data_IF_529543509229
#
_entry.id   IF_529543509229
#
_cell.length_a   1.000
_cell.length_b   1.000
_cell.length_c   1.000
_cell.angle_alpha   90.00
_cell.angle_beta   90.00
_cell.angle_gamma   90.00
#
_symmetry.space_group_name_H-M   'P 1'
#
loop_
_entity.id
_entity.type
_entity.pdbx_description
1 polymer ?
#
# COMPACT_ATOMS: atom_id res chain seq x y z
N UNK A 1 20.73 -18.72 4.96
CA UNK A 1 19.64 -18.98 5.39
C UNK A 1 18.97 -17.91 6.41
N UNK A 2 19.96 -17.65 7.45
CA UNK A 2 19.27 -16.33 7.98
C UNK A 2 19.25 -14.78 7.60
N UNK A 3 20.33 -14.52 6.61
CA UNK A 3 19.57 -13.11 5.93
C UNK A 3 18.34 -13.50 5.03
N UNK A 4 17.91 -14.34 4.68
CA UNK A 4 16.72 -14.55 3.58
C UNK A 4 15.51 -14.40 5.09
N UNK A 5 15.59 -14.74 5.90
CA UNK A 5 14.74 -14.50 6.73
C UNK A 5 14.39 -13.20 7.78
N UNK A 6 15.72 -12.78 7.76
CA UNK A 6 16.16 -11.27 8.70
C UNK A 6 15.31 -10.05 7.50
N UNK A 7 15.96 -10.48 6.59
CA UNK A 7 15.87 -9.12 5.18
C UNK A 7 14.41 -9.01 5.31
N UNK A 8 13.53 -10.28 4.86
CA UNK A 8 11.94 -9.97 4.70
C UNK A 8 11.19 -9.53 5.69
N UNK A 9 11.50 -9.38 6.96
CA UNK A 9 11.21 -9.33 8.26
C UNK A 9 11.19 -7.37 8.22
N UNK A 10 12.45 -7.33 8.09
CA UNK A 10 13.30 -5.44 8.20
C UNK A 10 12.42 -4.89 7.03
N UNK A 11 12.03 -5.97 5.52
CA UNK A 11 11.79 -4.56 4.33
C UNK A 11 10.00 -4.57 4.88
N UNK A 12 9.54 -5.85 5.62
CA UNK A 12 8.02 -5.74 5.83
C UNK A 12 7.77 -4.57 6.62
N UNK A 13 8.51 -4.24 7.64
CA UNK A 13 8.69 -3.44 8.37
C UNK A 13 8.78 -1.68 7.97
N UNK A 14 9.89 -1.97 6.76
CA UNK A 14 9.85 -0.61 6.34
C UNK A 14 8.83 -0.10 5.37
N UNK A 15 8.42 -0.73 4.55
CA UNK A 15 7.51 -0.84 3.35
C UNK A 15 6.33 -0.61 4.16
N UNK A 16 5.99 -1.48 5.38
CA UNK A 16 4.64 -1.48 5.79
C UNK A 16 4.18 0.25 6.97
N UNK A 17 5.77 0.97 7.24
CA UNK A 17 5.41 2.27 8.02
C UNK A 17 5.68 1.69 9.12
N UNK A 18 6.07 0.76 10.02
CA UNK A 18 6.33 0.34 11.08
C UNK A 18 4.90 -0.49 11.76
N UNK A 19 5.08 -0.63 12.42
CA UNK A 19 3.50 -1.03 13.65
C UNK A 19 2.65 0.04 14.29
N UNK A 20 1.60 0.44 13.32
CA UNK A 20 1.04 1.48 14.18
C UNK A 20 0.17 0.54 15.68
N UNK A 21 0.78 1.31 16.47
CA UNK A 21 -0.49 0.91 17.59
C UNK A 21 -1.91 0.92 17.45
N UNK A 22 -2.42 0.19 18.13
CA UNK A 22 -3.92 -0.32 17.69
C UNK A 22 -4.84 1.25 17.99
N UNK A 23 -4.13 2.36 18.93
CA UNK A 23 -5.16 3.61 18.99
C UNK A 23 -4.58 4.69 17.15
N UNK A 24 -3.46 4.03 16.85
CA UNK A 24 -3.39 5.05 16.01
C UNK A 24 -4.54 5.45 15.28
N UNK A 25 -4.46 7.03 15.24
CA UNK A 25 -5.40 8.05 14.42
C UNK A 25 -4.76 7.75 12.62
N UNK A 26 -5.83 7.28 11.76
CA UNK A 26 -5.03 6.86 10.52
C UNK A 26 -5.23 7.80 9.77
N UNK A 27 -5.81 9.57 10.44
CA UNK A 27 -5.65 10.68 9.51
C UNK A 27 -4.67 10.71 9.57
N UNK A 28 -4.32 11.54 8.14
CA UNK A 28 -2.91 11.93 7.48
C UNK A 28 -2.51 13.66 8.39
N UNK A 29 -1.74 12.92 9.31
CA UNK A 29 -1.32 14.46 10.75
C UNK A 29 -0.74 15.81 9.41
N UNK A 30 -0.25 16.72 9.56
CA UNK A 30 -0.08 18.02 9.15
C UNK A 30 0.05 19.42 9.79
N UNK A 31 0.53 19.89 9.96
CA UNK A 31 1.29 21.03 10.73
C UNK A 31 0.04 22.22 10.22
N UNK A 32 -0.21 22.85 11.48
CA UNK A 32 -1.60 24.43 11.49
C UNK A 32 -0.86 25.07 11.76
N UNK A 33 -0.38 26.53 11.30
CA UNK A 33 -0.45 27.73 12.28
C UNK A 33 -1.30 28.84 11.96
N UNK A 34 -1.87 29.48 13.13
CA UNK A 34 -2.56 30.60 13.14
C UNK A 34 -2.36 31.72 13.92
N UNK A 35 -1.41 32.21 13.24
CA UNK A 35 -1.25 33.67 13.52
C UNK A 35 -2.30 34.36 13.75
N UNK A 36 -3.48 34.63 12.99
CA UNK A 36 -4.21 35.11 13.50
C UNK A 36 -5.47 35.05 14.39
N UNK A 37 -5.44 34.25 15.35
CA UNK A 37 -5.92 33.49 16.43
C UNK A 37 -7.41 34.35 16.43
N UNK A 38 -8.41 34.47 15.13
CA UNK A 38 -9.54 35.05 14.89
C UNK A 38 -10.70 34.24 15.31
N UNK A 39 -12.13 34.45 15.08
CA UNK A 39 -13.10 33.12 15.20
C UNK A 39 -13.06 32.61 14.27
N UNK A 40 -12.48 33.25 12.92
CA UNK A 40 -13.02 32.35 11.53
C UNK A 40 -11.70 31.53 11.73
N UNK A 41 -10.26 31.79 12.14
CA UNK A 41 -9.15 30.88 12.07
C UNK A 41 -9.38 29.27 12.73
N UNK A 42 -10.31 29.60 14.01
CA UNK A 42 -10.71 28.68 14.64
C UNK A 42 -11.42 28.22 14.10
N UNK A 43 -13.00 28.37 13.17
CA UNK A 43 -13.46 27.85 13.10
C UNK A 43 -13.04 26.87 11.73
N UNK A 44 -12.13 27.29 10.71
CA UNK A 44 -11.48 26.56 9.63
C UNK A 44 -10.70 25.46 10.33
N UNK A 45 -9.79 25.65 11.54
CA UNK A 45 -9.22 24.39 12.57
C UNK A 45 -10.25 23.21 12.64
N UNK A 46 -11.57 23.73 13.57
CA UNK A 46 -12.56 23.08 14.20
C UNK A 46 -12.93 22.27 12.74
N UNK A 47 -13.52 22.76 11.70
CA UNK A 47 -13.24 22.18 10.47
C UNK A 47 -12.75 21.11 9.81
N UNK A 48 -11.45 21.24 9.86
CA UNK A 48 -10.59 20.71 9.82
C UNK A 48 -10.31 19.59 10.84
N UNK A 49 -10.28 19.45 12.17
CA UNK A 49 -10.67 18.75 13.16
C UNK A 49 -11.46 17.80 13.43
N UNK A 50 -12.61 18.25 12.29
CA UNK A 50 -13.75 17.33 12.20
C UNK A 50 -13.83 16.31 11.23
N UNK A 51 -12.81 16.46 10.31
CA UNK A 51 -12.29 15.82 9.24
C UNK A 51 -12.00 14.31 9.21
N UNK A 52 -12.85 13.10 8.54
CA UNK A 52 -12.16 11.83 8.70
C UNK A 52 -10.64 11.37 7.73
N UNK A 53 -10.26 12.46 7.06
CA UNK A 53 -9.12 12.13 6.39
C UNK A 53 -7.66 12.78 6.94
N UNK A 54 -7.95 14.33 7.47
CA UNK A 54 -6.38 14.31 8.06
C UNK A 54 -6.98 14.85 9.23
N UNK A 55 -5.91 15.19 10.47
CA UNK A 55 -5.44 15.41 11.37
C UNK A 55 -4.44 16.65 11.56
N UNK A 56 -5.20 17.94 11.78
CA UNK A 56 -4.31 18.92 12.08
C UNK A 56 -4.13 18.81 13.74
N UNK A 57 -2.54 19.37 13.56
CA UNK A 57 -1.80 19.65 14.62
C UNK A 57 -1.28 20.65 14.78
N UNK A 58 -1.14 21.55 15.81
CA UNK A 58 -1.23 23.25 15.69
C UNK A 58 0.23 22.94 16.74
N UNK A 59 0.73 23.51 15.89
CA UNK A 59 2.39 24.13 15.61
C UNK A 59 3.30 25.55 15.89
N UNK A 60 4.32 25.80 16.09
CA UNK A 60 4.88 27.55 16.38
C UNK A 60 5.34 27.18 14.92
N UNK A 61 5.31 28.31 13.81
CA UNK A 61 6.02 29.06 12.50
C UNK A 61 6.88 28.24 12.67
N UNK A 62 7.87 28.36 13.39
CA UNK A 62 9.66 28.00 13.51
C UNK A 62 9.61 26.53 13.36
N UNK A 63 8.65 26.14 14.05
CA UNK A 63 8.19 24.27 14.13
C UNK A 63 7.71 23.60 12.89
N UNK A 64 6.83 24.31 12.53
CA UNK A 64 6.34 24.14 11.22
C UNK A 64 7.04 23.89 9.86
N UNK A 65 8.02 24.77 9.79
CA UNK A 65 8.86 25.28 8.59
C UNK A 65 10.73 24.19 9.12
N UNK A 66 10.99 24.29 10.47
CA UNK A 66 11.77 22.87 10.49
C UNK A 66 11.19 21.47 10.06
N UNK A 67 10.31 21.36 10.43
CA UNK A 67 9.38 20.14 9.85
C UNK A 67 9.74 19.54 9.14
N UNK A 68 8.59 20.73 8.17
CA UNK A 68 8.95 20.90 6.52
C UNK A 68 10.15 20.34 5.47
N UNK A 69 11.45 21.31 6.25
CA UNK A 69 12.63 21.10 5.22
C UNK A 69 12.96 20.14 5.96
N UNK A 70 13.05 19.29 6.91
CA UNK A 70 13.37 17.99 7.18
C UNK A 70 12.62 16.68 6.73
N UNK A 71 11.84 17.28 5.93
CA UNK A 71 10.52 16.31 5.30
C UNK A 71 9.95 15.86 6.47
N UNK A 72 9.74 16.21 7.43
CA UNK A 72 8.38 15.21 8.65
C UNK A 72 7.43 15.67 8.43
N UNK A 73 7.08 16.36 8.34
CA UNK A 73 5.70 17.02 7.91
C UNK A 73 5.17 17.10 6.35
N UNK A 74 4.05 16.71 6.15
CA UNK A 74 3.60 15.92 4.58
C UNK A 74 3.32 17.64 4.33
N UNK A 75 2.42 18.51 4.59
CA UNK A 75 2.15 19.30 4.63
C UNK A 75 1.76 20.80 5.42
N UNK A 76 2.17 21.91 5.42
CA UNK A 76 2.25 22.96 6.78
C UNK A 76 1.00 24.06 5.95
N UNK A 77 -0.11 24.39 7.08
CA UNK A 77 -0.95 25.14 7.06
C UNK A 77 -1.26 26.56 7.70
N UNK A 78 -0.66 27.58 6.68
CA UNK A 78 -0.10 28.84 7.54
C UNK A 78 -1.41 29.89 7.30
N UNK A 79 -1.90 30.02 8.82
CA UNK A 79 -3.24 31.42 8.87
C UNK A 79 -2.89 32.87 9.37
N UNK A 80 -2.48 33.76 8.61
CA UNK A 80 -1.33 34.68 8.64
C UNK A 80 -2.84 35.57 9.26
N UNK A 81 -2.08 36.87 10.32
CA UNK A 81 -2.26 37.21 11.48
C UNK A 81 -3.82 38.59 10.77
N UNK A 82 -3.66 38.55 9.54
CA UNK A 82 -4.62 39.86 8.94
C UNK A 82 -5.63 39.12 8.50
N UNK A 83 -6.30 37.60 9.06
CA UNK A 83 -7.42 36.86 8.51
C UNK A 83 -8.69 37.05 9.36
N UNK A 84 -9.44 38.06 9.38
CA UNK A 84 -10.37 38.77 10.20
C UNK A 84 -11.76 38.43 9.21
N UNK A 85 -12.94 38.58 9.40
CA UNK A 85 -14.41 39.24 8.70
C UNK A 85 -14.15 40.51 7.93
N UNK A 86 -13.08 41.35 7.96
CA UNK A 86 -13.21 42.53 7.09
C UNK A 86 -12.56 41.85 5.82
N UNK A 87 -11.14 41.43 6.20
CA UNK A 87 -10.33 41.00 5.29
C UNK A 87 -11.31 39.73 4.30
N UNK A 88 -11.99 39.11 5.07
CA UNK A 88 -13.35 38.42 4.05
C UNK A 88 -14.29 39.55 3.24
N UNK A 89 -14.30 40.34 3.75
CA UNK A 89 -15.49 41.35 3.40
C UNK A 89 -14.75 41.73 2.07
N UNK A 90 -13.28 42.13 2.15
CA UNK A 90 -13.27 43.04 0.98
C UNK A 90 -12.22 42.03 -0.10
N UNK A 91 -12.17 40.77 0.39
CA UNK A 91 -11.50 39.83 -1.09
C UNK A 91 -10.09 39.67 -0.59
N UNK A 92 -9.56 40.64 0.55
CA UNK A 92 -8.10 40.39 0.79
C UNK A 92 -7.55 39.51 1.85
N UNK A 93 -8.11 38.26 1.80
CA UNK A 93 -7.58 37.02 2.81
C UNK A 93 -7.12 36.11 1.94
N UNK A 94 -5.76 35.98 2.45
CA UNK A 94 -4.81 34.75 1.62
C UNK A 94 -4.20 34.28 2.61
N UNK A 95 -4.23 32.71 2.39
CA UNK A 95 -4.03 31.27 3.01
C UNK A 95 -2.42 31.29 2.65
N UNK A 96 -1.77 30.66 3.29
CA UNK A 96 -0.23 30.01 2.74
C UNK A 96 -0.64 28.28 2.86
N UNK A 97 -0.17 27.68 2.25
CA UNK A 97 -0.45 26.15 1.84
C UNK A 97 1.03 25.57 1.70
N UNK A 98 2.20 24.99 2.78
CA UNK A 98 3.24 24.57 2.22
C UNK A 98 3.08 23.20 1.37
N UNK A 99 3.12 22.28 1.00
CA UNK A 99 3.40 21.23 0.60
C UNK A 99 4.32 20.42 -0.14
N UNK A 100 4.82 18.81 0.26
CA UNK A 100 5.44 18.55 -0.39
C UNK A 100 5.49 18.32 -2.01
N UNK A 101 6.34 18.19 -2.55
CA UNK A 101 6.04 17.88 -4.07
C UNK A 101 5.85 16.44 -4.33
N UNK A 102 5.16 16.31 -5.18
CA UNK A 102 4.82 14.05 -5.50
C UNK A 102 4.57 13.70 -3.97
N UNK A 103 3.67 14.10 -3.32
CA UNK A 103 3.31 13.32 -2.05
C UNK A 103 1.82 13.22 -2.18
N UNK A 104 1.65 12.36 -2.55
CA UNK A 104 -0.55 12.05 -2.48
C UNK A 104 -0.93 12.21 -1.17
N UNK A 105 -0.49 12.49 0.08
CA UNK A 105 -1.34 12.90 1.28
C UNK A 105 -0.96 14.20 1.35
N UNK A 106 -0.09 15.03 0.99
CA UNK A 106 0.07 16.39 0.32
C UNK A 106 -0.89 16.97 -0.36
N UNK A 107 -1.53 16.01 -1.19
CA UNK A 107 -2.60 16.60 -2.28
C UNK A 107 -4.17 15.83 -1.22
N UNK A 108 -4.33 15.50 -0.37
CA UNK A 108 -5.24 15.06 -0.01
C UNK A 108 -5.08 16.11 1.36
N UNK A 109 -4.59 16.35 1.98
CA UNK A 109 -4.45 17.88 2.76
C UNK A 109 -4.77 18.78 2.19
N UNK A 110 -4.47 19.29 0.92
CA UNK A 110 -4.60 20.24 0.17
C UNK A 110 -6.47 20.36 -0.25
N UNK A 111 -6.81 19.29 0.14
CA UNK A 111 -8.04 19.38 -0.73
C UNK A 111 -8.96 19.82 0.76
N UNK A 112 -8.84 18.71 2.33
CA UNK A 112 -9.53 19.50 3.20
C UNK A 112 -9.06 20.70 3.38
N UNK A 113 -8.07 21.31 3.78
CA UNK A 113 -8.15 22.53 3.46
C UNK A 113 -8.71 23.25 2.57
N UNK A 114 -8.76 23.13 1.17
CA UNK A 114 -9.53 23.87 0.38
C UNK A 114 -10.82 23.94 0.77
N UNK A 115 -11.85 22.52 1.53
CA UNK A 115 -12.77 22.37 1.14
C UNK A 115 -13.16 22.94 2.87
N UNK A 116 -12.57 22.88 3.28
CA UNK A 116 -12.80 23.89 4.86
C UNK A 116 -12.65 25.53 4.52
N UNK A 117 -11.87 25.59 4.12
CA UNK A 117 -12.39 27.05 3.89
C UNK A 117 -13.56 27.69 2.83
N UNK A 118 -14.23 26.87 1.71
CA UNK A 118 -14.99 26.69 1.08
C UNK A 118 -16.21 26.77 1.84
N UNK A 119 -16.13 26.22 3.00
CA UNK A 119 -17.56 25.93 3.67
C UNK A 119 -17.50 27.00 4.88
N UNK A 120 -16.27 27.74 5.43
CA UNK A 120 -16.70 28.75 5.87
C UNK A 120 -17.03 29.81 5.19
N UNK A 121 -16.40 30.13 4.12
CA UNK A 121 -16.25 31.65 3.26
C UNK A 121 -17.85 31.15 2.86
N UNK A 122 -18.68 30.18 2.43
CA UNK A 122 -19.65 29.98 1.78
C UNK A 122 -20.85 30.63 3.06
N UNK A 123 -20.96 29.98 4.42
CA UNK A 123 -21.52 30.47 5.48
C UNK A 123 -21.47 31.73 5.54
N UNK A 124 -20.50 32.45 5.26
CA UNK A 124 -20.00 33.97 5.48
C UNK A 124 -21.22 34.68 4.25
N UNK A 125 -20.62 34.32 3.04
CA UNK A 125 -21.63 34.65 1.85
C UNK A 125 -23.14 34.48 1.91
N UNK A 126 -23.43 33.78 3.06
CA UNK A 126 -24.69 33.40 3.08
C UNK A 126 -25.41 34.26 3.88
N UNK A 127 -24.41 34.66 5.08
CA UNK A 127 -24.78 35.76 6.12
C UNK A 127 -24.59 37.47 5.63
N UNK A 128 -23.73 37.58 4.99
CA UNK A 128 -23.55 39.12 4.23
C UNK A 128 -24.61 38.98 2.72
N UNK A 129 -25.38 37.85 2.38
CA UNK A 129 -26.47 38.75 1.47
C UNK A 129 -27.49 38.62 2.44
N UNK A 130 -27.77 37.67 3.55
CA UNK A 130 -28.72 38.30 4.46
C UNK A 130 -28.63 39.71 4.92
N UNK A 131 -27.53 40.10 5.21
CA UNK A 131 -27.63 41.56 5.49
C UNK A 131 -28.15 42.38 4.08
N UNK A 132 -27.59 42.05 3.03
CA UNK A 132 -27.55 42.89 2.01
C UNK A 132 -29.48 42.87 1.79
N UNK A 133 -30.03 41.63 1.92
CA UNK A 133 -31.52 41.81 1.20
C UNK A 133 -32.20 42.18 2.17
N UNK A 134 -31.91 42.45 3.63
CA UNK A 134 -32.81 43.27 4.64
C UNK A 134 -32.64 44.68 4.49
N UNK A 135 -31.00 45.10 4.48
CA UNK A 135 -30.68 46.52 4.50
C UNK A 135 -31.79 47.19 2.86
N UNK A 136 -31.68 46.00 1.50
CA UNK A 136 -32.80 46.88 0.83
C UNK A 136 -33.64 47.02 1.17
N UNK A 137 -34.91 46.26 2.23
CA UNK A 137 -36.40 46.00 2.56
C UNK A 137 -36.36 47.12 3.44
N UNK A 138 -35.19 47.24 4.64
CA UNK A 138 -35.46 48.27 5.26
C UNK A 138 -33.87 48.54 6.16
N UNK A 139 -33.60 49.69 6.34
CA UNK A 139 -32.61 50.07 6.79
C UNK A 139 -31.91 49.77 8.01
N UNK A 140 -30.78 49.39 8.62
CA UNK A 140 -30.50 49.17 9.58
C UNK A 140 -30.25 51.03 10.91
N UNK A 141 -31.22 50.94 11.99
CA UNK A 141 -30.46 51.71 12.79
C UNK A 141 -29.42 52.35 12.96
N UNK A 142 -28.45 51.44 12.81
CA UNK A 142 -27.24 51.61 13.41
C UNK A 142 -26.13 50.64 13.14
N UNK A 143 -25.11 51.06 13.02
CA UNK A 143 -24.09 49.68 12.30
C UNK A 143 -23.63 48.72 13.51
N UNK A 144 -24.64 48.95 15.04
CA UNK A 144 -24.10 47.96 15.61
C UNK A 144 -25.11 46.78 15.57
N UNK A 145 -26.31 47.48 15.27
CA UNK A 145 -27.93 46.40 14.81
C UNK A 145 -26.86 45.62 13.63
N UNK A 146 -26.40 45.96 12.67
CA UNK A 146 -26.17 45.61 11.21
C UNK A 146 -25.10 44.67 11.85
N UNK A 147 -23.95 44.65 12.42
CA UNK A 147 -23.31 43.77 13.26
C UNK A 147 -24.05 42.52 13.76
N UNK A 148 -24.44 42.84 14.44
CA UNK A 148 -25.25 42.23 15.10
C UNK A 148 -26.25 41.01 14.68
N UNK A 149 -26.76 41.37 13.17
CA UNK A 149 -27.79 40.95 12.33
C UNK A 149 -26.47 40.30 11.70
N UNK A 150 -25.55 40.29 11.33
CA UNK A 150 -24.22 39.20 10.23
C UNK A 150 -24.15 38.30 11.61
N UNK A 151 -24.14 38.59 12.66
CA UNK A 151 -23.31 37.55 13.64
C UNK A 151 -24.73 36.64 13.79
N UNK A 152 -25.90 36.83 13.74
CA UNK A 152 -26.61 36.03 14.30
C UNK A 152 -26.96 35.17 12.88
N UNK A 153 -27.05 35.78 11.58
CA UNK A 153 -27.14 34.95 10.31
C UNK A 153 -25.88 34.45 9.97
N UNK A 154 -24.97 34.35 10.35
CA UNK A 154 -23.71 33.54 10.39
C UNK A 154 -23.76 31.96 11.16
N UNK A 155 -24.43 32.85 12.63
CA UNK A 155 -24.62 31.63 13.47
C UNK A 155 -25.67 30.50 12.73
N UNK A 156 -26.65 30.70 11.94
CA UNK A 156 -27.65 30.54 11.79
C UNK A 156 -27.08 29.50 10.19
N UNK A 157 -26.52 30.30 9.45
CA UNK A 157 -25.95 29.31 8.16
C UNK A 157 -25.20 28.74 8.80
N UNK A 158 -24.30 28.42 9.48
CA UNK A 158 -23.62 27.53 9.78
C UNK A 158 -24.45 26.57 10.85
N UNK A 159 -25.43 26.70 11.78
CA UNK A 159 -26.16 25.40 11.70
C UNK A 159 -26.83 24.86 10.83
N UNK A 160 -27.27 25.56 9.88
CA UNK A 160 -27.69 24.81 8.58
C UNK A 160 -26.83 24.07 7.48
N UNK A 161 -25.54 24.30 7.63
CA UNK A 161 -24.28 23.67 7.01
C UNK A 161 -24.42 22.48 8.11
N UNK A 162 -24.51 22.51 8.88
CA UNK A 162 -24.50 21.06 10.26
C UNK A 162 -25.24 20.00 10.05
N UNK A 163 -26.73 21.19 10.14
CA UNK A 163 -27.99 19.80 9.81
C UNK A 163 -28.40 19.98 8.59
N UNK A 164 -27.44 20.21 7.45
CA UNK A 164 -28.11 20.15 6.14
C UNK A 164 -27.72 18.56 5.40
N UNK A 165 -29.34 18.16 5.39
CA UNK A 165 -29.47 17.09 4.73
C UNK A 165 -28.33 16.57 3.77
N UNK A 166 -27.69 15.02 3.43
CA UNK A 166 -26.74 14.83 2.38
C UNK A 166 -27.19 15.22 1.20
N UNK A 167 -27.28 15.72 0.35
CA UNK A 167 -28.38 16.34 -1.10
C UNK A 167 -27.73 15.30 -1.92
N UNK A 168 -26.41 15.03 -1.95
CA UNK A 168 -25.30 13.78 -2.76
C UNK A 168 -25.03 12.49 -1.61
N UNK A 169 -25.59 11.34 -1.69
CA UNK A 169 -25.10 10.05 -1.45
C UNK A 169 -24.65 9.97 -2.30
N UNK A 170 -23.26 9.86 -1.84
CA UNK A 170 -22.28 9.69 -2.68
C UNK A 170 -22.08 7.73 -2.77
N UNK A 171 -23.04 7.16 -3.07
CA UNK A 171 -22.74 5.94 -3.28
C UNK A 171 -21.64 5.63 -3.78
N UNK A 172 -20.73 4.94 -2.82
CA UNK A 172 -19.95 4.12 -3.56
C UNK A 172 -20.15 2.65 -4.30
N UNK A 173 -20.19 2.77 -5.84
CA UNK A 173 -20.26 1.84 -6.11
C UNK A 173 -19.10 0.98 -5.63
N UNK A 174 -19.88 -0.28 -4.38
CA UNK A 174 -18.87 -1.52 -4.15
C UNK A 174 -18.95 -2.30 -5.06
N UNK A 175 -18.28 -2.31 -6.27
CA UNK A 175 -17.89 -3.16 -6.81
C UNK A 175 -17.49 -4.74 -5.71
N UNK A 176 -17.68 -5.34 -5.92
CA UNK A 176 -17.93 -6.74 -5.21
C UNK A 176 -16.69 -7.10 -4.73
N UNK A 177 -15.47 -6.36 -4.86
CA UNK A 177 -13.74 -6.41 -5.22
C UNK A 177 -13.41 -5.02 -4.34
N UNK A 178 -14.27 -4.51 -3.51
CA UNK A 178 -13.80 -3.87 -2.87
C UNK A 178 -12.77 -4.37 -1.67
N UNK A 179 -11.09 -4.26 -2.25
CA UNK A 179 -10.29 -4.57 -0.83
C UNK A 179 -10.17 -3.78 -0.70
N UNK A 180 -10.21 -3.35 1.29
CA UNK A 180 -9.36 -2.46 1.74
C UNK A 180 -7.73 -2.73 1.70
N UNK A 181 -7.50 -2.10 1.41
CA UNK A 181 -5.96 -2.26 0.79
C UNK A 181 -5.17 -2.21 2.58
N UNK A 182 -4.47 -3.04 2.81
CA UNK A 182 -3.80 -3.01 3.81
C UNK A 182 -1.96 -3.07 3.42
N UNK A 183 -1.39 -2.15 3.58
CA UNK A 183 -0.12 -1.91 3.18
C UNK A 183 0.82 -3.27 4.34
N UNK A 184 0.46 -4.02 5.42
CA UNK A 184 1.26 -4.92 5.89
C UNK A 184 0.82 -5.91 5.47
N UNK A 185 -0.29 -6.24 4.89
CA UNK A 185 -0.99 -7.56 4.42
C UNK A 185 -0.15 -7.77 3.21
N UNK A 186 -0.17 -6.55 2.43
CA UNK A 186 0.53 -6.75 0.82
C UNK A 186 1.92 -7.01 1.18
N UNK A 187 2.66 -5.86 1.92
CA UNK A 187 4.00 -6.37 2.44
C UNK A 187 4.33 -7.27 3.44
N UNK A 188 3.41 -8.12 3.96
CA UNK A 188 4.13 -9.03 4.01
C UNK A 188 4.41 -10.71 3.26
N UNK A 189 3.07 -10.37 2.40
CA UNK A 189 2.85 -11.33 1.73
C UNK A 189 3.83 -11.18 0.56
N UNK A 190 4.10 -10.07 0.08
CA UNK A 190 5.24 -9.57 -1.57
C UNK A 190 6.19 -9.85 -0.34
N UNK A 191 6.97 -9.43 0.52
CA UNK A 191 7.91 -9.68 0.73
C UNK A 191 8.41 -11.41 0.60
N UNK A 192 7.28 -11.80 1.71
CA UNK A 192 7.58 -13.99 1.68
C UNK A 192 7.83 -14.24 0.17
N UNK A 193 7.41 -13.82 -0.74
CA UNK A 193 7.15 -14.54 -1.75
C UNK A 193 8.54 -14.01 -2.58
N UNK A 194 9.29 -12.90 -2.24
CA UNK A 194 10.20 -12.04 -3.46
C UNK A 194 11.38 -12.74 -2.59
N UNK A 195 11.74 -13.03 -1.35
CA UNK A 195 12.73 -13.23 -1.02
C UNK A 195 12.70 -15.19 -0.46
N UNK A 196 11.68 -15.54 -0.77
CA UNK A 196 11.88 -17.15 -1.00
C UNK A 196 11.98 -17.75 -2.51
N UNK A 197 11.51 -17.09 -3.49
CA UNK A 197 11.45 -17.39 -4.61
C UNK A 197 13.07 -17.05 -5.39
N UNK A 198 13.55 -16.17 -4.60
CA UNK A 198 15.21 -15.79 -5.03
C UNK A 198 16.03 -17.03 -4.88
N UNK A 199 16.13 -17.72 -3.51
CA UNK A 199 16.82 -19.01 -3.40
C UNK A 199 16.66 -20.23 -3.91
N UNK A 200 15.39 -20.00 -4.49
CA UNK A 200 14.35 -21.35 -4.88
C UNK A 200 14.93 -21.30 -6.65
N UNK A 201 14.89 -19.88 -7.38
CA UNK A 201 15.51 -20.13 -8.54
C UNK A 201 17.04 -19.95 -8.81
N UNK A 202 17.93 -19.60 -7.57
CA UNK A 202 19.16 -20.39 -7.30
C UNK A 202 19.44 -21.67 -7.15
N UNK A 203 18.48 -22.51 -7.16
CA UNK A 203 18.68 -23.81 -7.53
C UNK A 203 19.78 -24.21 -8.64
N UNK A 204 19.76 -23.00 -9.86
CA UNK A 204 20.33 -23.43 -10.91
C UNK A 204 21.98 -23.11 -10.83
N UNK A 205 22.24 -22.77 -9.44
CA UNK A 205 23.52 -22.57 -9.50
C UNK A 205 24.33 -24.15 -8.98
N UNK A 206 23.41 -24.42 -8.06
CA UNK A 206 23.41 -26.14 -7.64
C UNK A 206 23.74 -27.10 -8.81
N UNK A 207 23.08 -26.82 -10.08
CA UNK A 207 23.49 -27.74 -11.53
C UNK A 207 24.73 -27.27 -11.93
N UNK A 208 24.97 -25.85 -11.92
CA UNK A 208 26.37 -25.34 -12.22
C UNK A 208 27.38 -26.26 -11.49
N UNK A 209 26.99 -26.02 -10.67
CA UNK A 209 28.66 -26.24 -9.70
C UNK A 209 28.38 -27.82 -9.44
N UNK A 210 27.61 -28.66 -9.67
CA UNK A 210 27.79 -29.98 -9.72
C UNK A 210 28.15 -30.32 -11.51
N UNK A 211 27.82 -29.75 -12.19
CA UNK A 211 28.59 -30.00 -13.42
C UNK A 211 29.67 -29.34 -13.79
N UNK A 212 30.16 -28.61 -13.08
CA UNK A 212 31.98 -27.89 -13.15
C UNK A 212 32.44 -29.41 -11.94
N UNK A 213 31.60 -29.63 -11.11
CA UNK A 213 32.55 -31.17 -10.39
C UNK A 213 32.74 -32.74 -11.06
N UNK A 214 31.60 -32.12 -12.30
CA UNK A 214 32.00 -33.67 -12.49
C UNK A 214 30.68 -34.44 -11.99
N UNK A 215 30.23 -33.81 -11.10
CA UNK A 215 28.90 -35.11 -10.26
C UNK A 215 28.12 -35.56 -10.94
N UNK A 216 27.48 -34.47 -12.09
CA UNK A 216 26.80 -35.17 -12.63
C UNK A 216 26.81 -35.95 -13.73
N UNK A 217 27.94 -36.42 -14.34
CA UNK A 217 28.93 -38.17 -14.83
C UNK A 217 28.62 -38.92 -14.27
N UNK A 218 28.95 -38.96 -12.71
CA UNK A 218 29.04 -40.14 -12.22
C UNK A 218 27.74 -40.53 -11.76
N UNK A 219 26.65 -39.63 -11.94
CA UNK A 219 24.87 -40.18 -11.79
C UNK A 219 24.36 -41.44 -13.27
N UNK A 220 25.55 -41.31 -14.36
CA UNK A 220 25.13 -41.48 -15.16
C UNK A 220 25.51 -42.89 -15.11
N UNK A 221 26.52 -43.48 -14.27
CA UNK A 221 26.55 -45.14 -13.96
C UNK A 221 25.59 -45.62 -13.03
N UNK A 222 24.66 -44.75 -12.66
CA UNK A 222 23.85 -45.62 -11.69
C UNK A 222 22.44 -45.23 -12.37
N UNK A 223 21.56 -46.65 -12.24
CA UNK A 223 20.36 -46.85 -13.24
C UNK A 223 19.19 -45.50 -13.05
N UNK A 224 19.65 -44.03 -13.01
CA UNK A 224 18.62 -43.24 -12.33
C UNK A 224 17.93 -42.21 -13.36
N UNK A 225 16.52 -42.15 -13.51
CA UNK A 225 15.76 -41.49 -14.33
C UNK A 225 15.85 -39.72 -14.13
N UNK A 226 16.18 -39.07 -15.40
CA UNK A 226 16.44 -37.76 -14.95
C UNK A 226 15.82 -37.27 -14.45
N UNK A 227 14.37 -37.38 -14.10
CA UNK A 227 12.88 -36.60 -13.70
C UNK A 227 13.31 -37.46 -12.01
N UNK A 228 13.46 -38.21 -11.82
CA UNK A 228 13.63 -38.81 -9.98
C UNK A 228 14.40 -37.76 -9.61
N UNK A 229 15.91 -37.63 -10.48
CA UNK A 229 17.05 -36.63 -9.83
C UNK A 229 16.36 -35.47 -9.52
N UNK A 230 15.99 -34.64 -10.67
CA UNK A 230 15.19 -33.38 -10.76
C UNK A 230 14.01 -33.15 -9.85
N UNK A 231 12.90 -34.59 -9.54
CA UNK A 231 12.12 -34.21 -8.28
C UNK A 231 12.99 -34.67 -6.85
N UNK A 232 13.77 -35.24 -6.61
CA UNK A 232 14.74 -35.00 -5.60
C UNK A 232 15.25 -34.07 -4.74
N UNK A 233 15.96 -32.78 -5.84
CA UNK A 233 16.08 -31.65 -5.98
C UNK A 233 15.17 -30.66 -5.53
N UNK A 234 13.98 -30.75 -6.24
CA UNK A 234 12.63 -29.82 -5.65
C UNK A 234 12.25 -30.23 -4.87
N UNK A 235 12.02 -31.65 -4.06
CA UNK A 235 11.44 -31.54 -2.96
C UNK A 235 12.14 -31.14 -2.28
N UNK A 236 13.49 -31.45 -2.01
CA UNK A 236 14.34 -30.83 -0.96
C UNK A 236 14.52 -29.51 -0.77
N UNK A 237 14.06 -28.86 -1.99
CA UNK A 237 14.51 -27.13 -1.58
C UNK A 237 12.95 -26.92 -1.85
N UNK A 238 11.51 -27.45 -2.06
CA UNK A 238 10.47 -27.14 -1.72
C UNK A 238 10.13 -27.29 0.22
N UNK A 239 10.62 -28.22 -0.11
CA UNK A 239 10.36 -28.43 2.16
C UNK A 239 11.57 -27.46 2.62
N UNK A 240 12.79 -27.46 1.89
CA UNK A 240 13.33 -25.92 2.77
C UNK A 240 12.31 -24.62 2.20
N UNK A 241 12.21 -24.46 1.83
CA UNK A 241 11.05 -23.32 1.24
C UNK A 241 10.06 -23.14 2.16
N UNK A 242 9.32 -24.25 2.21
CA UNK A 242 7.88 -24.20 3.30
C UNK A 242 8.40 -23.71 4.77
N UNK A 243 9.22 -24.37 5.06
CA UNK A 243 10.11 -24.19 6.45
C UNK A 243 10.52 -22.57 6.21
N UNK A 244 10.85 -22.07 5.83
CA UNK A 244 10.82 -20.11 5.93
C UNK A 244 9.69 -19.86 5.43
N UNK A 245 8.51 -20.06 4.70
CA UNK A 245 7.50 -19.58 4.60
C UNK A 245 6.54 -19.74 5.74
N UNK A 246 6.56 -20.71 6.30
CA UNK A 246 5.86 -21.07 7.77
C UNK A 246 6.71 -19.84 8.93
N UNK A 247 7.77 -19.79 9.00
CA UNK A 247 8.46 -19.20 9.59
C UNK A 247 8.17 -17.63 9.54
N UNK A 248 7.97 -17.38 8.27
CA UNK A 248 7.35 -15.73 8.11
C UNK A 248 6.15 -15.81 8.33
N UNK A 249 5.00 -16.50 7.75
CA UNK A 249 3.70 -16.35 8.23
C UNK A 249 3.88 -16.26 9.42
N UNK A 250 4.16 -17.12 10.31
CA UNK A 250 4.38 -17.32 12.25
C UNK A 250 4.64 -15.84 12.49
N UNK A 251 5.72 -14.81 12.09
CA UNK A 251 5.91 -14.01 12.47
C UNK A 251 4.99 -12.77 11.75
N UNK A 252 4.55 -12.84 10.66
CA UNK A 252 3.04 -11.88 10.23
C UNK A 252 2.18 -12.45 11.31
N UNK A 253 1.73 -13.54 11.73
CA UNK A 253 0.80 -13.46 12.91
C UNK A 253 1.04 -12.36 14.19
N UNK A 254 2.38 -12.93 14.63
CA UNK A 254 2.66 -13.19 16.42
C UNK A 254 3.04 -10.90 16.23
N UNK A 255 3.47 -10.72 15.23
CA UNK A 255 4.43 -9.33 15.33
C UNK A 255 3.47 -8.28 14.21
N UNK A 256 3.03 -8.91 13.93
CA UNK A 256 1.84 -7.64 12.64
C UNK A 256 0.52 -8.09 12.96
N UNK A 257 0.22 -8.95 14.04
CA UNK A 257 -1.56 -9.16 13.80
C UNK A 257 -2.49 -9.68 12.84
N UNK A 258 -1.80 -10.01 11.29
CA UNK A 258 -2.20 -10.63 10.17
C UNK A 258 -2.85 -11.77 10.27
N UNK A 259 -3.49 -12.04 9.65
CA UNK A 259 -4.73 -13.12 9.50
C UNK A 259 -4.96 -14.26 8.79
N UNK A 260 -3.04 -14.50 8.92
CA UNK A 260 -3.69 -15.72 8.18
C UNK A 260 -3.14 -17.43 8.38
N UNK A 261 -3.82 -16.96 9.76
CA UNK A 261 -4.29 -18.27 10.07
C UNK A 261 -5.48 -18.85 10.43
N UNK A 262 -6.60 -17.99 9.56
CA UNK A 262 -8.12 -18.50 9.43
C UNK A 262 -8.37 -19.51 8.82
N UNK A 263 -7.40 -20.11 7.83
CA UNK A 263 -8.00 -21.46 6.58
C UNK A 263 -6.32 -21.94 6.38
N UNK A 264 -6.02 -22.93 7.84
CA UNK A 264 -4.87 -23.21 7.60
C UNK A 264 -4.79 -24.10 6.34
N UNK A 265 -5.75 -25.17 5.82
CA UNK A 265 -4.91 -26.09 4.46
C UNK A 265 -5.18 -25.08 3.10
N UNK A 266 -6.18 -24.19 3.37
CA UNK A 266 -5.84 -23.09 2.56
C UNK A 266 -4.42 -22.34 1.78
N UNK A 267 -3.86 -21.70 2.81
CA UNK A 267 -2.56 -21.67 3.39
C UNK A 267 -1.61 -22.27 3.08
N UNK A 268 -1.62 -23.56 3.42
CA UNK A 268 -0.32 -24.51 3.07
C UNK A 268 -0.71 -25.10 1.62
N UNK A 269 -2.01 -24.94 0.81
CA UNK A 269 -1.92 -25.19 -0.64
C UNK A 269 -1.16 -24.01 -1.31
N UNK A 270 -1.90 -22.81 -0.90
CA UNK A 270 -1.03 -21.95 -1.47
C UNK A 270 0.36 -21.62 -1.89
N UNK A 271 0.73 -22.01 -0.66
CA UNK A 271 2.42 -21.57 -0.05
C UNK A 271 2.86 -22.89 -0.27
N UNK A 272 2.45 -24.14 -0.75
CA UNK A 272 3.26 -25.53 -1.52
C UNK A 272 3.06 -25.47 -2.81
N UNK A 273 1.96 -24.95 -3.82
CA UNK A 273 2.37 -24.76 -5.15
C UNK A 273 3.22 -23.51 -5.85
N UNK A 274 3.23 -22.25 -4.79
CA UNK A 274 4.15 -21.39 -5.10
C UNK A 274 5.42 -21.65 -4.83
N UNK A 275 5.88 -22.47 -3.78
CA UNK A 275 7.19 -22.86 -3.77
C UNK A 275 7.54 -23.88 -5.14
N UNK A 276 6.62 -24.83 -5.21
CA UNK A 276 7.05 -25.83 -6.12
C UNK A 276 7.21 -25.01 -7.56
N UNK A 277 6.38 -24.21 -8.25
CA UNK A 277 6.22 -23.14 -8.77
C UNK A 277 7.76 -22.86 -9.30
N UNK A 278 8.46 -21.75 -8.08
CA UNK A 278 8.98 -21.23 -8.45
C UNK A 278 10.58 -22.30 -8.15
N UNK A 279 10.57 -23.29 -7.49
CA UNK A 279 11.66 -24.65 -7.53
C UNK A 279 11.87 -25.29 -9.08
N UNK A 280 10.60 -25.54 -9.53
CA UNK A 280 10.34 -25.78 -10.78
C UNK A 280 11.56 -24.69 -11.86
N UNK A 281 10.97 -23.85 -12.14
CA UNK A 281 11.54 -22.52 -12.16
C UNK A 281 12.83 -22.13 -12.38
N UNK A 282 13.50 -22.46 -10.72
CA UNK A 282 15.32 -22.74 -10.73
C UNK A 282 15.57 -23.72 -11.30
N UNK A 283 14.90 -24.49 -11.23
CA UNK A 283 15.37 -26.48 -12.04
C UNK A 283 15.57 -26.05 -13.68
N UNK A 284 14.31 -25.51 -14.14
CA UNK A 284 14.23 -25.39 -15.66
C UNK A 284 15.64 -24.34 -15.88
N UNK A 285 15.63 -23.29 -15.21
CA UNK A 285 16.60 -22.31 -15.66
C UNK A 285 18.06 -23.60 -15.37
N UNK A 286 18.50 -24.37 -14.55
CA UNK A 286 19.89 -24.50 -14.28
C UNK A 286 20.11 -25.91 -15.46
N UNK A 287 19.47 -25.67 -16.59
CA UNK A 287 19.16 -26.41 -17.89
C UNK A 287 20.19 -25.86 -18.78
N UNK A 288 20.23 -24.67 -18.53
CA UNK A 288 20.25 -23.46 -19.10
C UNK A 288 21.98 -22.80 -19.14
N UNK A 289 21.75 -22.64 -17.60
CA UNK A 289 22.77 -21.59 -17.48
C UNK A 289 24.55 -22.72 -17.11
N UNK A 290 24.95 -21.70 -17.50
CA UNK A 290 26.46 -23.07 -17.26
C UNK A 290 27.13 -22.57 -15.97
N UNK A 291 27.33 -21.74 -15.71
CA UNK A 291 28.33 -21.08 -14.35
C UNK A 291 27.42 -20.61 -13.13
N UNK A 292 28.02 -20.71 -11.82
CA UNK A 292 27.40 -20.15 -10.62
C UNK A 292 27.53 -18.92 -10.80
N UNK A 293 28.29 -18.10 -11.32
CA UNK A 293 28.12 -16.38 -11.42
C UNK A 293 26.99 -16.48 -12.48
N UNK A 294 26.58 -16.69 -13.14
CA UNK A 294 25.25 -16.65 -14.43
C UNK A 294 24.38 -17.00 -13.19
N UNK A 295 24.18 -18.47 -12.49
CA UNK A 295 22.87 -18.21 -11.95
C UNK A 295 22.31 -17.46 -11.05
N UNK A 296 23.93 -17.28 -9.82
CA UNK A 296 23.40 -16.25 -9.06
C UNK A 296 22.88 -15.31 -9.54
N UNK A 297 23.88 -14.03 -10.63
CA UNK A 297 23.14 -13.05 -11.36
C UNK A 297 21.34 -13.04 -11.74
N UNK A 298 21.76 -14.36 -12.85
CA UNK A 298 19.80 -14.22 -12.84
C UNK A 298 19.10 -14.74 -11.98
N UNK A 299 19.00 -15.24 -11.06
CA UNK A 299 18.07 -15.71 -10.21
C UNK A 299 18.21 -14.44 -9.31
N UNK A 300 18.44 -13.84 -9.14
CA UNK A 300 18.50 -12.43 -8.48
C UNK A 300 17.38 -11.53 -9.29
N UNK A 301 17.95 -11.24 -10.75
CA UNK A 301 17.40 -10.51 -11.55
C UNK A 301 16.05 -11.37 -11.82
N UNK A 302 15.63 -12.59 -11.87
CA UNK A 302 14.20 -12.94 -12.54
C UNK A 302 13.77 -12.83 -11.34
N UNK A 303 14.04 -12.83 -10.08
CA UNK A 303 13.63 -13.11 -8.90
C UNK A 303 12.95 -11.99 -8.55
N UNK A 304 13.75 -10.71 -8.49
CA UNK A 304 13.73 -8.79 -8.28
C UNK A 304 12.31 -8.59 -9.40
N UNK A 305 12.38 -8.57 -10.94
CA UNK A 305 11.90 -8.28 -11.63
C UNK A 305 10.46 -9.35 -11.68
N UNK A 306 10.62 -10.54 -11.23
CA UNK A 306 9.29 -11.11 -11.26
C UNK A 306 8.57 -10.65 -10.03
N UNK A 307 9.06 -10.63 -8.76
CA UNK A 307 8.78 -9.75 -7.47
C UNK A 307 7.63 -8.29 -8.03
N UNK A 308 8.83 -7.70 -8.44
CA UNK A 308 8.62 -6.11 -8.83
C UNK A 308 7.03 -6.15 -9.82
N UNK A 309 7.16 -6.77 -11.04
CA UNK A 309 5.84 -6.71 -11.92
C UNK A 309 4.81 -7.80 -11.29
N UNK A 310 5.09 -8.70 -10.34
CA UNK A 310 4.16 -9.66 -10.01
C UNK A 310 3.29 -9.18 -8.41
N UNK A 311 3.48 -7.45 -8.38
CA UNK A 311 2.79 -7.08 -7.07
C UNK A 311 3.26 -7.38 -6.15
N UNK A 312 4.63 -7.81 -6.28
CA UNK A 312 5.16 -8.38 -4.50
C UNK A 312 5.39 -6.56 -4.19
N UNK A 313 5.52 -6.20 -4.51
CA UNK A 313 6.05 -4.46 -4.09
C UNK A 313 5.40 -3.32 -4.00
N UNK A 314 4.35 -3.30 -5.01
CA UNK A 314 3.82 -2.52 -5.22
C UNK A 314 1.93 -3.12 -5.57
N UNK A 315 1.23 -3.07 -5.33
CA UNK A 315 -0.11 -3.29 -5.91
C UNK A 315 -0.49 -3.15 -7.18
N UNK A 316 -1.07 -4.35 -7.60
CA UNK A 316 -1.54 -4.45 -9.43
C UNK A 316 -2.21 -3.44 -9.76
N UNK A 317 -2.98 -2.88 -8.96
CA UNK A 317 -4.08 -2.15 -9.08
C UNK A 317 -4.05 -0.65 -9.74
N UNK A 318 -2.50 -0.86 -9.20
CA UNK A 318 -1.57 0.70 -9.42
C UNK A 318 -1.36 0.46 -10.95
N UNK A 319 -1.53 -0.44 -11.42
CA UNK A 319 -0.41 -1.05 -12.93
C UNK A 319 -1.86 -0.49 -14.17
N UNK A 320 -1.49 -0.26 -15.11
CA UNK A 320 -2.48 -0.03 -16.28
C UNK A 320 -2.85 -1.03 -16.68
N UNK A 321 -4.06 -1.56 -16.93
CA UNK A 321 -4.19 -2.91 -17.46
C UNK A 321 -3.81 -3.74 -18.25
N UNK A 322 -3.51 -3.52 -19.26
CA UNK A 322 -2.61 -3.66 -20.23
C UNK A 322 -1.48 -4.44 -19.52
N UNK A 323 -0.56 -3.85 -18.65
CA UNK A 323 0.57 -4.52 -17.86
C UNK A 323 -0.27 -5.76 -17.03
N UNK A 324 -1.77 -5.09 -16.11
CA UNK A 324 -2.25 -6.12 -15.02
C UNK A 324 -2.28 -7.87 -15.54
N UNK A 325 -3.22 -7.15 -16.72
CA UNK A 325 -3.19 -8.78 -18.27
C UNK A 325 -1.60 -9.30 -18.34
N UNK A 326 -0.56 -8.63 -18.41
CA UNK A 326 0.66 -9.27 -19.27
C UNK A 326 1.45 -9.95 -18.42
N UNK A 327 1.14 -9.20 -16.96
CA UNK A 327 1.64 -10.02 -15.62
C UNK A 327 1.43 -11.51 -15.00
N UNK A 328 0.10 -11.76 -15.75
CA UNK A 328 -0.58 -12.71 -15.27
C UNK A 328 0.34 -14.08 -15.74
N UNK A 329 1.54 -13.95 -16.55
CA UNK A 329 2.29 -15.10 -17.12
C UNK A 329 3.41 -15.39 -16.25
N UNK A 330 3.10 -14.57 -15.12
CA UNK A 330 4.57 -15.09 -14.18
C UNK A 330 3.71 -15.55 -12.79
N UNK A 331 4.57 -16.58 -12.29
CA UNK A 331 4.25 -17.17 -11.19
C UNK A 331 3.93 -16.37 -10.13
N UNK A 332 4.41 -15.12 -10.16
CA UNK A 332 4.67 -14.42 -8.88
C UNK A 332 3.29 -13.83 -8.75
N UNK A 333 2.62 -13.75 -9.85
CA UNK A 333 0.98 -12.70 -9.95
C UNK A 333 0.11 -13.49 -8.87
N UNK A 334 0.27 -15.18 -9.21
CA UNK A 334 -0.89 -15.85 -9.10
C UNK A 334 -0.46 -16.57 -7.61
N UNK A 335 0.47 -16.44 -7.24
CA UNK A 335 0.85 -16.40 -6.01
C UNK A 335 0.86 -15.44 -4.80
N UNK A 336 0.81 -13.65 -5.33
CA UNK A 336 0.66 -13.01 -4.43
C UNK A 336 -0.92 -13.04 -4.40
N UNK A 337 -1.25 -12.89 -5.26
CA UNK A 337 -3.23 -12.95 -5.45
C UNK A 337 -3.91 -14.11 -4.74
N UNK A 338 -3.56 -15.80 -4.55
CA UNK A 338 -4.14 -16.24 -3.86
C UNK A 338 -3.15 -15.71 -1.90
N UNK A 339 -2.38 -15.17 -1.85
CA UNK A 339 -2.04 -14.77 -0.88
C UNK A 339 -3.21 -13.94 -0.14
N UNK A 340 -2.94 -12.40 -0.85
CA UNK A 340 -4.21 -11.69 -0.70
C UNK A 340 -5.48 -12.10 -0.81
N UNK A 341 -5.78 -13.15 -1.44
CA UNK A 341 -7.51 -13.50 -0.91
C UNK A 341 -7.28 -14.34 0.27
N UNK A 342 -6.46 -14.61 0.86
CA UNK A 342 -6.26 -15.01 2.24
C UNK A 342 -6.60 -14.25 3.22
N UNK A 343 -5.55 -13.29 3.21
CA UNK A 343 -5.52 -12.10 4.39
C UNK A 343 -6.37 -11.14 4.32
N UNK A 344 -6.69 -10.56 3.07
CA UNK A 344 -7.40 -9.40 2.76
C UNK A 344 -9.32 -9.39 2.44
N UNK A 345 -9.08 -10.40 1.38
CA UNK A 345 -10.81 -10.99 1.48
C UNK A 345 -11.33 -12.01 2.57
N UNK A 346 -10.72 -12.53 3.52
CA UNK A 346 -10.81 -13.61 3.82
C UNK A 346 -11.43 -15.26 3.15
N UNK A 347 -10.68 -15.26 2.17
CA UNK A 347 -11.46 -16.42 1.32
C UNK A 347 -10.83 -17.50 1.81
N UNK A 348 -11.40 -18.40 1.23
CA UNK A 348 -11.66 -19.86 1.67
C UNK A 348 -11.15 -20.82 0.88
N UNK A 349 -10.78 -21.95 1.15
CA UNK A 349 -10.19 -23.22 0.12
C UNK A 349 -10.62 -22.89 -1.31
N UNK A 350 -11.64 -22.76 -1.86
CA UNK A 350 -12.53 -23.11 -3.00
C UNK A 350 -11.59 -21.45 -3.99
N UNK A 351 -11.94 -20.72 -3.18
CA UNK A 351 -11.21 -18.94 -3.61
C UNK A 351 -9.46 -18.88 -4.14
N UNK A 352 -9.09 -19.79 -3.91
CA UNK A 352 -7.45 -19.79 -3.84
C UNK A 352 -7.52 -21.00 -4.75
N UNK A 353 -8.12 -22.16 -5.01
CA UNK A 353 -8.04 -23.03 -6.21
C UNK A 353 -7.83 -22.73 -7.48
N UNK A 354 -8.12 -21.28 -7.92
CA UNK A 354 -7.46 -21.19 -9.85
C UNK A 354 -6.75 -20.44 -9.29
N UNK A 355 -5.86 -19.76 -8.32
CA UNK A 355 -4.55 -19.69 -8.17
C UNK A 355 -3.29 -20.85 -7.71
N UNK A 356 -3.62 -21.83 -6.94
CA UNK A 356 -3.11 -22.97 -6.85
C UNK A 356 -2.96 -24.03 -8.31
N UNK A 357 -4.04 -23.82 -8.63
CA UNK A 357 -4.37 -24.82 -10.07
C UNK A 357 -3.49 -24.06 -11.09
N UNK A 358 -3.18 -22.80 -11.43
CA UNK A 358 -2.78 -22.33 -12.58
C UNK A 358 -1.24 -22.21 -11.87
N UNK A 359 -0.54 -22.05 -10.92
CA UNK A 359 0.82 -22.22 -10.06
C UNK A 359 0.81 -24.27 -10.45
N UNK A 360 0.12 -24.28 -10.28
CA UNK A 360 0.68 -26.37 -10.16
C UNK A 360 0.87 -26.93 -11.96
N UNK A 361 -0.20 -25.81 -12.46
CA UNK A 361 0.44 -25.83 -14.34
C UNK A 361 1.70 -25.22 -14.94
N UNK A 362 2.05 -24.55 -13.86
CA UNK A 362 3.88 -23.57 -14.00
C UNK A 362 4.86 -24.75 -13.34
N UNK A 363 4.58 -25.27 -12.76
CA UNK A 363 5.20 -26.40 -12.17
C UNK A 363 5.32 -27.14 -12.85
N UNK A 364 4.54 -27.50 -13.41
CA UNK A 364 4.83 -28.96 -15.13
C UNK A 364 4.65 -28.72 -15.79
N UNK A 365 5.19 -27.54 -16.47
CA UNK A 365 5.47 -26.93 -17.50
C UNK A 365 6.88 -26.56 -17.32
N UNK A 366 7.46 -25.51 -15.89
CA UNK A 366 8.47 -25.78 -15.92
C UNK A 366 9.47 -27.08 -15.71
N UNK A 367 8.58 -27.64 -14.80
CA UNK A 367 9.17 -29.26 -14.94
C UNK A 367 9.54 -29.96 -16.50
N UNK A 368 8.72 -30.21 -16.52
CA UNK A 368 8.93 -30.66 -18.57
C UNK A 368 9.70 -29.90 -18.96
N UNK A 369 9.81 -29.08 -19.50
CA UNK A 369 11.17 -28.11 -20.13
C UNK A 369 12.33 -28.40 -19.16
N UNK A 370 12.60 -28.76 -18.32
CA UNK A 370 13.72 -28.77 -17.28
C UNK A 370 14.08 -30.41 -17.46
N UNK A 371 12.71 -31.39 -17.40
CA UNK A 371 13.48 -33.27 -17.80
C UNK A 371 13.43 -33.03 -19.53
N UNK A 372 13.34 -32.27 -20.26
CA UNK A 372 13.26 -32.73 -21.65
C UNK A 372 14.50 -31.76 -21.82
N UNK A 373 15.16 -30.58 -21.58
CA UNK A 373 16.30 -30.34 -21.79
C UNK A 373 17.73 -30.61 -20.81
N UNK A 374 17.08 -31.43 -19.75
CA UNK A 374 17.85 -31.72 -19.08
C UNK A 374 19.20 -32.54 -19.46
N UNK A 375 20.89 -32.40 -19.53
CA UNK A 375 21.42 -33.31 -19.92
C UNK A 375 22.41 -33.36 -19.04
N UNK A 376 22.88 -34.28 -18.44
CA UNK A 376 23.99 -34.93 -17.64
C UNK A 376 25.41 -34.29 -18.02
N UNK A 377 25.37 -33.63 -19.23
CA UNK A 377 27.06 -33.40 -19.96
C UNK A 377 27.50 -31.85 -19.72
#
# INVERSE_FOLDING_TARGET
MLFFIILPIVFTFLLAGGTPSADDDNRIPFGVVDEANTAISKEIIAELESSSAVRPDLVTRAEAESQFEQRRATAVFIIPAGIDIASLQNGTAEVELLQQPNNIDATIVQRAVLTSIRRVSSAFSAAQNAVSQRESRQAFASDAEKQAYLESSLEMAQSLQQDAPERVTVVEATTEDQIDYDPRANSSAGQLITWVFIPLFAISALFAYERQQGTLRRLLTTPSYKATFLLGTISGQVAMALIQMLLLVGFGILAMKLNWGREPLALFIILFSSALAAAAFGTMMGTFIKTEGQASGLSIMFGMVFALMGGCWYPLELFPPAIQNAVKVLPTTWAMQGMLDLVLRAGGLMDILPEAGVLLGFATLFFSVGVWRFRFE
#
